data_IF_466439209904
#
_entry.id   IF_466439209904
#
_cell.length_a   1.000
_cell.length_b   1.000
_cell.length_c   1.000
_cell.angle_alpha   90.00
_cell.angle_beta   90.00
_cell.angle_gamma   90.00
#
_symmetry.space_group_name_H-M   'P 1'
#
loop_
_entity.id
_entity.type
_entity.pdbx_description
1 polymer ?
#
# COMPACT_ATOMS: atom_id res chain seq x y z
N UNK A 1 0.23 -20.94 -5.53
CA UNK A 1 0.44 -19.32 -5.05
C UNK A 1 0.82 -18.50 -5.85
N UNK A 2 0.66 -17.33 -5.66
CA UNK A 2 0.45 -16.18 -6.89
C UNK A 2 1.47 -15.23 -6.34
N UNK A 3 2.63 -14.74 -7.12
CA UNK A 3 2.82 -13.41 -6.47
C UNK A 3 2.09 -11.94 -7.13
N UNK A 4 2.58 -11.36 -6.34
CA UNK A 4 1.68 -9.80 -6.34
C UNK A 4 2.42 -9.13 -5.25
N UNK A 5 2.44 -7.57 -6.49
CA UNK A 5 3.25 -6.13 -6.18
C UNK A 5 1.89 -5.81 -5.43
N UNK A 6 2.31 -5.06 -4.27
CA UNK A 6 1.80 -3.84 -3.77
C UNK A 6 2.32 -2.74 -3.34
N UNK A 7 1.56 -1.58 -4.21
CA UNK A 7 2.19 -0.44 -3.87
C UNK A 7 1.71 0.69 -2.98
N UNK A 8 2.49 0.97 -1.92
CA UNK A 8 2.28 1.79 -0.99
C UNK A 8 2.61 3.12 -0.63
N UNK A 9 2.14 3.82 -0.38
CA UNK A 9 2.21 5.77 -0.35
C UNK A 9 1.61 6.17 0.93
N UNK A 10 1.88 7.04 1.44
CA UNK A 10 1.91 8.28 2.35
C UNK A 10 2.34 9.50 2.29
N UNK A 11 1.75 10.47 2.75
CA UNK A 11 2.16 11.70 2.60
C UNK A 11 1.92 12.58 3.35
N UNK A 12 1.43 12.12 4.96
CA UNK A 12 0.83 12.70 6.25
C UNK A 12 1.21 12.51 7.64
N UNK A 13 2.24 13.20 8.33
CA UNK A 13 2.72 12.46 9.42
C UNK A 13 3.89 11.79 9.03
N UNK A 14 4.09 10.73 10.15
CA UNK A 14 5.42 10.09 9.82
C UNK A 14 5.64 9.11 8.73
N UNK A 15 5.52 9.20 7.72
CA UNK A 15 5.35 8.91 6.36
C UNK A 15 6.06 7.31 6.49
N UNK A 16 6.79 7.23 7.42
CA UNK A 16 7.84 6.26 7.17
C UNK A 16 7.66 5.12 8.19
N UNK A 17 7.03 5.33 9.24
CA UNK A 17 6.17 5.16 10.20
C UNK A 17 5.05 4.41 9.97
N UNK A 18 4.03 5.07 8.84
CA UNK A 18 3.54 4.45 8.25
C UNK A 18 3.14 3.14 7.23
N UNK A 19 4.63 3.31 6.49
CA UNK A 19 4.72 2.47 5.70
C UNK A 19 5.45 1.11 6.20
N UNK A 20 6.33 1.47 7.57
CA UNK A 20 6.63 -0.09 7.98
C UNK A 20 5.40 -0.53 8.50
N UNK A 21 4.15 -0.23 9.06
CA UNK A 21 3.28 -0.43 10.06
C UNK A 21 2.52 -1.07 9.10
N UNK A 22 1.85 -0.55 7.91
CA UNK A 22 1.13 -1.15 6.86
C UNK A 22 1.78 -2.41 6.51
N UNK A 23 3.37 -2.65 6.27
CA UNK A 23 3.99 -3.81 5.75
C UNK A 23 3.77 -4.76 6.74
N UNK A 24 4.20 -4.25 8.28
CA UNK A 24 4.06 -5.15 9.28
C UNK A 24 2.26 -5.78 9.18
N UNK A 25 1.56 -5.25 8.90
CA UNK A 25 0.27 -5.34 9.29
C UNK A 25 -0.63 -6.02 8.23
N UNK A 26 -0.21 -6.47 6.61
CA UNK A 26 -0.43 -6.77 5.73
C UNK A 26 0.22 -8.61 5.78
N UNK A 27 1.81 -8.78 6.33
CA UNK A 27 2.34 -9.55 6.45
C UNK A 27 1.83 -10.42 7.67
N UNK A 28 0.98 -9.85 8.62
CA UNK A 28 0.50 -10.35 9.80
C UNK A 28 -0.60 -11.30 9.42
N UNK A 29 -1.47 -11.09 8.34
CA UNK A 29 -2.28 -11.92 7.97
C UNK A 29 -1.88 -13.31 7.10
N UNK A 30 -2.90 -13.84 7.11
CA UNK A 30 -2.94 -15.37 6.86
C UNK A 30 -1.99 -15.32 5.11
N UNK A 31 -1.76 -16.35 4.73
CA UNK A 31 -1.74 -16.67 3.66
C UNK A 31 -0.64 -15.68 3.09
N UNK A 32 0.01 -14.52 3.63
CA UNK A 32 0.52 -13.75 3.04
C UNK A 32 2.07 -13.72 3.25
N UNK A 33 2.57 -14.04 2.37
CA UNK A 33 4.28 -14.32 2.62
C UNK A 33 5.43 -13.38 2.08
N UNK A 34 6.01 -13.02 2.76
CA UNK A 34 6.89 -11.80 2.22
C UNK A 34 8.09 -12.09 1.28
N UNK A 35 8.30 -11.80 0.48
CA UNK A 35 9.56 -11.83 -0.70
C UNK A 35 10.37 -10.89 -0.99
N UNK A 36 10.19 -9.61 -1.09
CA UNK A 36 11.36 -8.61 -0.88
C UNK A 36 9.73 -6.94 -0.93
N UNK A 37 10.88 -6.37 -0.79
CA UNK A 37 10.29 -4.77 -0.45
C UNK A 37 11.64 -3.71 -0.48
N UNK A 38 11.08 -2.55 -1.52
CA UNK A 38 11.95 -1.98 -2.32
C UNK A 38 12.08 -0.70 -1.11
N UNK A 39 13.09 0.36 -1.78
CA UNK A 39 13.64 1.44 -0.94
C UNK A 39 12.48 2.39 -1.38
N UNK A 40 12.40 3.41 -0.31
CA UNK A 40 11.00 4.53 -0.18
C UNK A 40 11.83 5.22 -1.66
N UNK A 41 10.66 6.11 -2.31
CA UNK A 41 10.97 6.90 -3.03
C UNK A 41 9.81 8.15 -2.78
N UNK A 42 10.25 9.32 -2.89
CA UNK A 42 9.65 10.44 -2.78
C UNK A 42 9.32 10.70 -3.91
N UNK A 43 7.98 11.20 -4.11
CA UNK A 43 7.33 11.47 -5.33
C UNK A 43 6.22 12.87 -4.89
N UNK A 44 6.31 13.66 -5.89
CA UNK A 44 5.33 14.91 -5.53
C UNK A 44 3.66 14.47 -5.44
N UNK A 45 2.75 15.10 -4.73
CA UNK A 45 1.23 15.19 -5.04
C UNK A 45 1.25 15.83 -6.25
N UNK A 46 -0.05 14.97 -6.85
CA UNK A 46 -0.61 15.31 -8.02
C UNK A 46 -2.34 15.54 -7.71
N UNK A 47 -2.35 16.83 -7.95
CA UNK A 47 -3.78 17.93 -7.61
C UNK A 47 -3.55 17.99 -5.93
N UNK A 48 -5.26 18.35 -5.70
CA UNK A 48 -5.14 18.53 -4.44
C UNK A 48 -4.26 20.57 -4.22
N UNK A 49 -4.67 20.60 -2.27
CA UNK A 49 -4.27 21.49 -2.05
C UNK A 49 -2.83 22.00 -1.91
N UNK A 50 -2.44 22.83 -2.11
CA UNK A 50 -1.15 23.25 -2.23
C UNK A 50 -0.77 22.95 -0.83
N UNK A 51 0.80 22.76 -0.83
CA UNK A 51 1.12 22.72 0.18
C UNK A 51 1.68 21.52 1.17
N UNK A 52 1.11 20.66 0.19
CA UNK A 52 1.01 18.92 1.03
C UNK A 52 2.53 18.69 0.72
N UNK A 53 3.02 17.84 1.62
CA UNK A 53 4.01 16.82 1.61
C UNK A 53 4.15 16.04 0.05
N UNK A 54 5.30 15.86 -0.02
CA UNK A 54 5.69 14.53 -0.89
C UNK A 54 4.99 13.51 -0.53
N UNK A 55 4.80 12.17 -1.50
CA UNK A 55 4.62 10.95 -0.80
C UNK A 55 5.47 10.50 -0.65
N UNK A 56 5.92 9.75 0.14
CA UNK A 56 7.19 8.48 0.38
C UNK A 56 5.90 7.23 -0.18
N UNK A 57 6.80 7.14 -1.41
CA UNK A 57 6.57 5.23 -2.23
C UNK A 57 7.33 4.12 -1.74
N UNK A 58 6.63 3.04 -1.95
CA UNK A 58 7.21 1.65 -1.76
C UNK A 58 6.51 0.71 -2.45
N UNK A 59 7.31 0.07 -2.93
CA UNK A 59 6.52 -1.84 -3.53
C UNK A 59 6.79 -2.81 -2.57
N UNK A 60 6.22 -3.52 -2.24
CA UNK A 60 5.99 -4.80 -1.32
C UNK A 60 5.69 -6.07 -2.45
N UNK A 61 6.81 -6.93 -2.59
CA UNK A 61 6.46 -8.12 -3.27
C UNK A 61 5.94 -8.90 -2.54
N UNK A 62 5.51 -10.05 -2.68
CA UNK A 62 4.78 -10.78 -1.50
C UNK A 62 4.31 -12.14 -2.45
N UNK A 63 3.95 -13.68 -1.58
CA UNK A 63 3.60 -14.69 -2.42
C UNK A 63 2.32 -14.83 -1.45
N UNK A 64 1.59 -15.90 -2.29
CA UNK A 64 -0.18 -15.47 -1.64
C UNK A 64 -0.36 -16.57 -2.30
N UNK A 65 -1.78 -17.44 -1.42
CA UNK A 65 -2.86 -18.00 -2.11
C UNK A 65 -4.27 -17.79 -2.55
N UNK A 66 -4.42 -15.78 -1.52
CA UNK A 66 -5.63 -15.79 -1.02
C UNK A 66 -5.95 -15.14 -2.98
N UNK A 67 -7.30 -14.83 -3.40
CA UNK A 67 -7.92 -14.37 -3.97
C UNK A 67 -7.28 -12.71 -4.81
N UNK A 68 -7.21 -11.89 -5.78
CA UNK A 68 -7.52 -11.00 -5.60
C UNK A 68 -8.49 -10.22 -4.95
N UNK A 69 -9.57 -10.58 -4.97
CA UNK A 69 -10.71 -9.50 -4.11
C UNK A 69 -10.60 -9.59 -2.62
N UNK A 70 -9.84 -11.00 -2.16
CA UNK A 70 -9.68 -11.53 -0.55
C UNK A 70 -8.14 -10.40 -0.44
N UNK A 71 -7.05 -10.06 -1.34
CA UNK A 71 -5.81 -9.01 -0.99
C UNK A 71 -6.44 -7.78 -0.98
N UNK A 72 -7.42 -7.61 -2.15
CA UNK A 72 -8.11 -5.90 -1.41
C UNK A 72 -8.66 -5.62 -0.55
N UNK A 73 -9.16 -6.61 0.04
CA UNK A 73 -9.95 -6.37 1.23
C UNK A 73 -9.03 -6.27 2.91
N UNK A 74 -7.88 -7.13 2.39
CA UNK A 74 -6.73 -7.17 3.45
C UNK A 74 -6.13 -5.50 3.43
N UNK A 75 -5.94 -5.03 2.25
CA UNK A 75 -5.51 -3.36 2.49
C UNK A 75 -6.56 -2.76 2.76
N UNK A 76 -7.72 -2.36 2.42
CA UNK A 76 -8.23 -1.82 2.84
C UNK A 76 -8.88 -1.89 4.64
N UNK A 77 -8.52 -2.99 4.98
CA UNK A 77 -8.69 -3.48 6.53
C UNK A 77 -7.11 -2.35 6.96
N UNK A 78 -6.22 -2.63 6.62
CA UNK A 78 -4.87 -2.11 6.87
C UNK A 78 -5.16 -0.45 6.29
N UNK A 79 -5.72 0.25 5.67
CA UNK A 79 -5.66 1.33 5.29
C UNK A 79 -6.77 2.24 6.64
N UNK A 80 -7.96 1.45 7.14
CA UNK A 80 -8.99 1.92 7.58
C UNK A 80 -8.17 1.93 9.09
N UNK A 81 -7.58 0.52 9.53
CA UNK A 81 -6.46 0.71 10.95
C UNK A 81 -5.76 1.59 10.72
N UNK A 82 -5.15 2.05 10.14
CA UNK A 82 -4.39 3.00 10.13
C UNK A 82 -4.42 4.76 10.23
N UNK A 83 -6.44 4.63 10.07
CA UNK A 83 -6.58 6.01 10.25
C UNK A 83 -7.13 6.57 9.28
N UNK A 84 -6.88 5.78 7.55
CA UNK A 84 -6.88 6.79 6.34
C UNK A 84 -8.64 7.34 6.62
N UNK A 85 -8.66 8.86 6.11
CA UNK A 85 -10.05 9.33 5.96
C UNK A 85 -9.52 9.91 4.89
N UNK A 86 -10.46 10.22 3.96
CA UNK A 86 -10.73 10.93 3.03
C UNK A 86 -11.32 12.11 2.74
N UNK A 87 -11.16 13.26 3.41
CA UNK A 87 -11.29 14.20 3.46
C UNK A 87 -11.68 15.31 2.08
N UNK A 88 -10.63 14.98 1.22
CA UNK A 88 -10.73 15.92 0.05
C UNK A 88 -10.24 14.35 -1.07
N UNK A 89 -10.36 14.73 -2.32
CA UNK A 89 -10.22 13.97 -3.51
C UNK A 89 -8.83 13.71 -3.32
N UNK A 90 -7.96 14.23 -3.34
CA UNK A 90 -6.81 14.46 -3.76
C UNK A 90 -5.81 14.98 -3.06
N UNK A 91 -6.38 15.03 -1.56
CA UNK A 91 -5.92 15.57 -0.25
C UNK A 91 -4.33 14.61 0.10
N UNK A 92 -4.00 14.81 1.32
CA UNK A 92 -3.44 14.29 1.86
C UNK A 92 -2.95 12.86 2.70
N UNK A 93 -3.11 12.08 2.67
CA UNK A 93 -3.05 10.33 3.39
C UNK A 93 -2.56 9.71 3.96
N UNK A 94 -2.63 9.18 5.32
CA UNK A 94 -1.52 8.33 5.87
C UNK A 94 -1.39 7.36 5.44
N UNK A 95 -1.89 6.56 4.87
CA UNK A 95 -1.63 5.55 3.96
C UNK A 95 -2.14 5.10 2.46
N UNK A 96 -1.69 4.47 1.62
CA UNK A 96 -2.59 4.34 0.09
C UNK A 96 -2.04 2.92 0.15
N UNK A 97 -2.77 1.79 0.00
CA UNK A 97 -2.28 0.94 -0.57
C UNK A 97 -2.86 0.24 -2.13
N UNK A 98 -2.45 -0.12 -3.10
CA UNK A 98 -2.90 -0.35 -4.49
C UNK A 98 -2.44 -2.08 -4.71
N UNK A 99 -3.21 -2.56 -5.27
CA UNK A 99 -2.54 -4.06 -5.76
C UNK A 99 -1.89 -3.90 -7.47
N UNK A 100 -0.79 -3.72 -7.59
CA UNK A 100 -0.28 -3.55 -8.99
C UNK A 100 -0.48 -4.76 -10.22
N UNK A 101 -0.12 -6.12 -9.67
CA UNK A 101 0.02 -7.27 -9.83
C UNK A 101 0.04 -8.53 -9.14
N UNK A 102 -1.39 -9.54 -9.94
CA UNK A 102 -1.00 -10.88 -9.64
C UNK A 102 -0.86 -11.66 -10.94
N UNK A 103 0.96 -12.35 -10.56
CA UNK A 103 0.94 -12.82 -11.64
C UNK A 103 0.38 -13.92 -12.45
N UNK A 104 -0.09 -14.73 -11.20
CA UNK A 104 -1.15 -16.08 -12.24
C UNK A 104 -2.45 -15.14 -13.02
N UNK A 105 -2.65 -13.78 -13.09
CA UNK A 105 -3.66 -13.28 -13.28
C UNK A 105 -3.33 -12.90 -15.29
N UNK A 106 -1.80 -12.56 -15.09
CA UNK A 106 -1.14 -12.31 -16.30
C UNK A 106 -0.53 -13.03 -17.22
N UNK A 107 -0.57 -14.21 -16.81
CA UNK A 107 0.19 -15.91 -17.50
C UNK A 107 -1.10 -16.08 -18.55
N UNK A 108 -2.28 -15.91 -18.38
CA UNK A 108 -3.13 -16.44 -18.81
C UNK A 108 -3.55 -15.19 -20.31
#
# INVERSE_FOLDING_TARGET
MSKCLIALGSNLGNRQHHLDEAVTRLLARENIDFLARSRPITTNPIGGPTGQHHFLNEVLMIETNRTPESLLTCAQQVEQELGRVRHQRWGARTIDIDLLMVDQMIVQ
#
